data_IF_003259793044
#
_entry.id   IF_003259793044
#
_cell.length_a   1.000
_cell.length_b   1.000
_cell.length_c   1.000
_cell.angle_alpha   90.00
_cell.angle_beta   90.00
_cell.angle_gamma   90.00
#
_symmetry.space_group_name_H-M   'P 1'
#
loop_
_entity.id
_entity.type
_entity.pdbx_description
1 polymer ?
#
# COMPACT_ATOMS: atom_id res chain seq x y z
N UNK A 1 -16.77 1.42 -11.00
CA UNK A 1 -15.93 1.49 -12.37
C UNK A 1 -14.47 1.41 -12.18
N UNK A 2 -13.39 1.45 -10.96
CA UNK A 2 -12.12 0.84 -10.99
C UNK A 2 -11.77 -0.49 -11.00
N UNK A 3 -13.02 -1.23 -10.70
CA UNK A 3 -12.96 -3.11 -11.20
C UNK A 3 -13.34 -3.32 -12.68
N UNK A 4 -14.10 -2.66 -13.46
CA UNK A 4 -14.27 -2.56 -15.07
C UNK A 4 -12.88 -2.33 -15.63
N UNK A 5 -11.98 -0.67 -14.74
CA UNK A 5 -10.79 -0.70 -15.31
C UNK A 5 -9.96 -1.57 -15.20
N UNK A 6 -9.94 -2.27 -14.24
CA UNK A 6 -8.36 -3.18 -14.25
C UNK A 6 -8.62 -4.76 -14.97
N UNK A 7 -10.64 -4.62 -14.94
CA UNK A 7 -10.51 -6.24 -15.84
C UNK A 7 -10.33 -5.92 -17.22
N UNK A 8 -10.88 -4.46 -17.97
CA UNK A 8 -9.65 -4.15 -19.15
C UNK A 8 -8.30 -3.87 -19.43
N UNK A 9 -8.05 -3.99 -18.22
CA UNK A 9 -6.61 -3.57 -18.52
C UNK A 9 -5.79 -4.68 -18.31
N UNK A 10 -6.34 -5.95 -17.57
CA UNK A 10 -5.87 -7.31 -17.42
C UNK A 10 -6.36 -8.24 -19.13
N UNK A 11 -7.70 -8.36 -19.53
CA UNK A 11 -8.09 -8.39 -20.71
C UNK A 11 -7.10 -7.78 -21.89
N UNK A 12 -6.49 -6.69 -21.83
CA UNK A 12 -5.84 -5.96 -22.75
C UNK A 12 -4.36 -6.44 -22.83
N UNK A 13 -3.92 -6.94 -21.87
CA UNK A 13 -2.51 -7.15 -21.58
C UNK A 13 -2.35 -8.83 -21.83
N UNK A 14 -3.91 -9.19 -21.42
CA UNK A 14 -3.67 -10.76 -22.07
C UNK A 14 -4.16 -11.03 -23.85
N UNK A 15 -4.19 -10.23 -24.21
CA UNK A 15 -4.45 -10.20 -25.91
C UNK A 15 -3.22 -9.65 -26.43
N UNK A 16 -2.44 -9.05 -25.56
CA UNK A 16 -0.73 -8.65 -26.36
C UNK A 16 -0.23 -9.49 -26.29
N UNK A 17 0.13 -10.44 -25.12
CA UNK A 17 0.28 -11.64 -24.44
C UNK A 17 0.04 -12.64 -25.21
N UNK A 18 -1.11 -12.70 -26.17
CA UNK A 18 -1.53 -13.96 -26.89
C UNK A 18 -1.00 -13.41 -28.99
N UNK A 19 -0.08 -12.69 -28.84
CA UNK A 19 0.48 -12.07 -29.98
C UNK A 19 1.93 -11.83 -29.96
N UNK A 20 2.18 -11.66 -28.68
CA UNK A 20 4.43 -12.11 -28.98
C UNK A 20 4.49 -13.80 -28.48
N UNK A 21 5.83 -13.72 -29.08
CA UNK A 21 6.48 -14.99 -29.09
C UNK A 21 7.52 -15.24 -27.86
N UNK A 22 6.76 -15.51 -27.01
CA UNK A 22 7.00 -15.81 -25.66
C UNK A 22 8.31 -16.55 -25.66
N UNK A 23 8.32 -17.74 -26.56
CA UNK A 23 9.43 -18.43 -26.69
C UNK A 23 11.02 -17.59 -26.85
N UNK A 24 11.15 -16.89 -27.65
CA UNK A 24 12.05 -16.02 -28.55
C UNK A 24 12.65 -15.07 -27.21
N UNK A 25 13.77 -15.17 -26.87
CA UNK A 25 15.13 -14.59 -26.32
C UNK A 25 14.95 -13.49 -26.80
N UNK A 26 14.86 -12.83 -27.48
CA UNK A 26 14.62 -11.03 -27.36
C UNK A 26 13.67 -10.94 -26.86
N UNK A 27 12.27 -11.25 -27.30
CA UNK A 27 11.24 -10.82 -26.38
C UNK A 27 10.74 -11.31 -24.92
N UNK A 28 11.56 -11.97 -24.85
CA UNK A 28 11.44 -12.34 -23.34
C UNK A 28 12.18 -11.01 -22.23
N UNK A 29 13.52 -10.85 -23.03
CA UNK A 29 14.15 -9.64 -22.88
C UNK A 29 13.76 -8.23 -22.58
N UNK A 30 12.96 -8.04 -23.99
CA UNK A 30 12.02 -6.37 -24.02
C UNK A 30 10.90 -6.42 -23.21
N UNK A 31 10.36 -8.00 -22.83
CA UNK A 31 9.34 -7.32 -21.81
C UNK A 31 9.74 -7.42 -20.26
N UNK A 32 10.84 -8.14 -19.93
CA UNK A 32 11.53 -8.19 -18.47
C UNK A 32 12.56 -6.71 -18.69
N UNK A 33 12.47 -6.08 -19.53
CA UNK A 33 12.91 -4.66 -19.70
C UNK A 33 11.89 -3.49 -19.14
N UNK A 34 10.78 -4.11 -19.71
CA UNK A 34 9.63 -2.67 -20.06
C UNK A 34 8.94 -2.83 -18.62
N UNK A 35 8.74 -4.03 -17.69
CA UNK A 35 8.53 -4.33 -16.54
C UNK A 35 9.57 -4.05 -15.27
N UNK A 36 10.90 -3.75 -15.61
CA UNK A 36 11.47 -3.12 -14.72
C UNK A 36 11.73 -1.88 -14.82
N UNK A 37 12.04 -1.49 -16.20
CA UNK A 37 11.50 0.45 -16.10
C UNK A 37 10.11 0.66 -15.80
N UNK A 38 9.50 0.22 -15.65
CA UNK A 38 8.04 0.32 -14.99
C UNK A 38 8.01 0.61 -13.55
N UNK A 39 8.67 -0.27 -12.91
CA UNK A 39 9.23 -0.67 -11.24
C UNK A 39 9.94 0.67 -11.21
N UNK A 40 11.30 1.09 -11.69
CA UNK A 40 11.98 2.16 -11.76
C UNK A 40 10.84 3.67 -11.59
N UNK A 41 9.87 3.12 -12.77
CA UNK A 41 8.87 4.64 -12.66
C UNK A 41 8.26 4.47 -11.12
N UNK A 42 7.15 3.10 -10.69
CA UNK A 42 6.96 3.27 -9.12
C UNK A 42 7.85 3.58 -8.44
N UNK A 43 9.08 3.47 -8.50
CA UNK A 43 10.50 3.90 -6.86
C UNK A 43 10.67 5.75 -7.37
N UNK A 44 10.62 5.99 -8.32
CA UNK A 44 10.93 7.49 -8.92
C UNK A 44 9.91 7.95 -8.36
N UNK A 45 8.24 7.66 -8.58
CA UNK A 45 7.57 8.37 -8.45
C UNK A 45 7.28 8.04 -6.43
N UNK A 46 7.36 7.34 -6.05
CA UNK A 46 7.51 6.94 -4.30
C UNK A 46 8.64 7.63 -3.62
N UNK A 47 9.76 8.14 -4.31
CA UNK A 47 10.93 9.02 -4.15
C UNK A 47 10.54 10.11 -3.81
N UNK A 48 9.84 10.89 -4.85
CA UNK A 48 9.24 12.17 -5.14
C UNK A 48 7.99 12.55 -4.22
N UNK A 49 7.28 11.89 -3.81
CA UNK A 49 6.86 11.36 -2.54
C UNK A 49 7.21 11.65 -1.55
N UNK A 50 8.30 10.72 -1.01
CA UNK A 50 8.81 11.19 0.34
C UNK A 50 9.55 12.75 0.31
N UNK A 51 10.27 13.00 -0.74
CA UNK A 51 10.82 14.44 -0.63
C UNK A 51 9.41 15.46 -0.25
N UNK A 52 8.85 15.41 -0.96
CA UNK A 52 7.30 16.32 -0.67
C UNK A 52 7.09 16.39 0.84
N UNK A 53 6.41 14.68 1.18
CA UNK A 53 6.67 14.37 2.31
C UNK A 53 7.47 15.17 3.64
N UNK A 54 8.74 15.13 3.24
CA UNK A 54 9.23 15.85 4.08
C UNK A 54 9.45 17.13 4.19
N UNK A 55 9.53 17.83 3.19
CA UNK A 55 9.27 18.96 2.73
C UNK A 55 8.16 19.64 3.47
N UNK A 56 6.83 19.30 3.69
CA UNK A 56 5.98 20.09 4.26
C UNK A 56 5.82 20.00 5.78
N UNK A 57 7.13 18.88 6.31
CA UNK A 57 6.89 19.00 7.60
C UNK A 57 5.58 18.98 8.86
N UNK A 58 4.92 18.08 8.37
CA UNK A 58 3.40 18.48 8.76
C UNK A 58 3.70 17.76 10.12
N UNK A 59 3.63 18.15 11.54
CA UNK A 59 3.91 17.57 13.04
C UNK A 59 2.26 17.12 13.45
N UNK A 60 1.79 17.87 12.89
CA UNK A 60 0.22 17.21 13.30
C UNK A 60 -0.12 15.60 14.14
N UNK A 61 -0.60 15.82 15.58
CA UNK A 61 -0.48 14.24 15.86
C UNK A 61 -1.56 14.14 15.84
N UNK A 62 -1.31 12.39 15.23
CA UNK A 62 -2.67 11.56 14.75
C UNK A 62 -2.12 10.28 15.74
N UNK A 63 -3.61 9.98 16.06
CA UNK A 63 -3.80 8.73 16.97
C UNK A 63 -4.50 7.96 15.78
N UNK A 64 -4.02 6.28 15.97
CA UNK A 64 -5.09 5.93 15.51
C UNK A 64 -4.99 4.19 16.09
N UNK A 65 -5.65 3.48 16.04
CA UNK A 65 -5.48 1.93 16.38
C UNK A 65 -5.06 0.91 15.07
N UNK A 66 -3.82 0.61 15.54
CA UNK A 66 -3.07 -0.71 14.33
C UNK A 66 -3.86 -1.70 14.35
N UNK A 67 -4.64 -1.86 12.86
CA UNK A 67 -4.55 -2.81 12.87
C UNK A 67 -3.69 -3.83 12.23
N UNK A 68 -3.39 -5.00 13.40
CA UNK A 68 -2.46 -6.23 13.27
C UNK A 68 -3.06 -6.60 11.83
N UNK A 69 -1.58 -7.23 11.36
CA UNK A 69 -1.74 -8.35 10.20
C UNK A 69 -2.75 -9.42 10.41
N UNK A 70 -3.66 -9.73 9.85
CA UNK A 70 -4.84 -10.24 9.79
C UNK A 70 -4.44 -11.86 10.09
N UNK A 71 -3.16 -12.40 9.90
CA UNK A 71 -2.25 -13.79 10.31
C UNK A 71 -1.52 -13.40 11.85
N UNK A 72 -1.79 -12.25 12.74
CA UNK A 72 -0.96 -11.76 13.48
C UNK A 72 -1.75 -12.30 15.10
N UNK A 73 -2.72 -12.27 15.02
CA UNK A 73 -3.63 -12.70 16.41
C UNK A 73 -3.32 -11.32 17.63
N UNK A 74 -2.82 -10.68 17.26
CA UNK A 74 -2.04 -9.52 17.83
C UNK A 74 -3.85 -8.73 18.21
N UNK A 75 -3.81 -8.12 19.78
CA UNK A 75 -4.77 -7.11 19.85
C UNK A 75 -4.31 -5.78 19.59
N UNK A 76 -5.49 -4.47 19.11
CA UNK A 76 -5.57 -3.06 18.44
C UNK A 76 -4.37 -2.83 19.17
N UNK A 77 -3.23 -1.99 19.04
CA UNK A 77 -2.60 -0.64 19.78
C UNK A 77 -3.12 0.16 19.48
N UNK A 78 -2.86 1.35 20.06
CA UNK A 78 -2.81 2.73 19.83
C UNK A 78 -1.86 3.19 20.07
N UNK A 79 -1.23 3.59 18.37
CA UNK A 79 -0.25 4.51 17.46
C UNK A 79 -0.12 5.68 18.16
N UNK A 80 0.28 6.67 18.64
CA UNK A 80 0.36 8.10 18.44
C UNK A 80 1.54 8.33 17.89
N UNK A 81 1.50 9.31 16.56
CA UNK A 81 2.42 9.46 15.51
C UNK A 81 2.52 10.90 15.39
N UNK A 82 3.25 11.17 14.09
CA UNK A 82 2.88 12.62 13.69
C UNK A 82 2.07 12.25 12.40
N UNK A 83 1.65 12.96 11.40
CA UNK A 83 1.16 13.11 9.71
C UNK A 83 2.22 12.92 8.69
N UNK A 84 3.47 13.09 9.18
CA UNK A 84 4.49 13.51 8.48
C UNK A 84 5.41 11.92 8.53
N UNK A 85 5.36 11.31 10.05
CA UNK A 85 6.20 9.88 10.25
C UNK A 85 5.09 9.09 9.98
N UNK A 86 3.65 9.20 9.75
CA UNK A 86 2.41 8.48 9.38
C UNK A 86 2.85 7.65 7.46
N UNK A 87 2.68 9.29 6.85
CA UNK A 87 2.80 9.45 5.36
C UNK A 87 4.34 8.45 5.06
N UNK A 88 5.59 8.78 5.64
CA UNK A 88 6.38 8.31 5.50
C UNK A 88 6.83 6.95 5.41
N UNK A 89 5.58 6.29 7.01
CA UNK A 89 5.84 4.25 7.08
C UNK A 89 5.20 4.23 5.65
N UNK A 90 3.65 5.05 5.60
CA UNK A 90 3.14 4.43 4.29
C UNK A 90 3.89 3.85 2.69
N UNK A 91 4.64 5.25 2.59
CA UNK A 91 5.32 5.32 1.67
C UNK A 91 6.54 4.26 1.64
N UNK A 92 7.55 4.13 2.78
CA UNK A 92 8.61 3.33 2.32
C UNK A 92 7.74 1.63 2.66
N UNK A 93 6.75 1.48 3.27
CA UNK A 93 5.96 -0.03 3.10
C UNK A 93 5.83 -0.22 1.46
N UNK A 94 5.50 0.65 0.98
CA UNK A 94 5.30 1.01 -0.28
C UNK A 94 6.26 0.74 -0.98
N UNK A 95 7.51 1.44 -0.94
CA UNK A 95 8.70 0.74 -1.48
C UNK A 95 9.23 -0.47 -1.58
N UNK A 96 9.13 -0.90 -0.03
CA UNK A 96 9.16 -2.31 0.18
C UNK A 96 9.02 -3.26 -0.32
N UNK A 97 7.70 -3.37 -0.44
CA UNK A 97 6.44 -4.37 -1.73
C UNK A 97 6.86 -4.25 -2.95
N UNK A 98 6.92 -2.97 -3.12
CA UNK A 98 7.68 -2.62 -5.03
C UNK A 98 9.32 -3.19 -5.14
N UNK A 99 9.90 -3.10 -4.21
CA UNK A 99 11.28 -3.86 -4.24
C UNK A 99 10.98 -5.59 -4.24
N UNK A 100 10.66 -5.78 -2.83
CA UNK A 100 10.61 -7.44 -2.78
C UNK A 100 10.04 -7.70 -4.22
N UNK A 101 8.46 -7.29 -4.74
CA UNK A 101 8.20 -8.12 -5.73
C UNK A 101 8.66 -7.98 -7.14
N UNK A 102 9.76 -7.19 -7.17
CA UNK A 102 10.64 -6.54 -8.57
C UNK A 102 11.28 -7.63 -7.90
N UNK A 103 12.11 -8.21 -7.16
CA UNK A 103 13.31 -9.01 -6.92
C UNK A 103 12.24 -10.74 -7.34
N UNK A 104 11.29 -10.88 -6.57
CA UNK A 104 10.94 -11.91 -6.84
C UNK A 104 10.43 -12.33 -8.60
N UNK A 105 9.98 -11.50 -9.17
CA UNK A 105 9.80 -11.67 -10.15
C UNK A 105 10.95 -11.40 -11.27
N UNK A 106 11.85 -11.06 -11.01
CA UNK A 106 12.97 -11.02 -11.68
C UNK A 106 13.84 -12.52 -11.57
N UNK A 107 13.61 -12.79 -10.67
CA UNK A 107 14.51 -14.15 -9.91
C UNK A 107 13.13 -15.35 -10.54
N UNK A 108 11.81 -15.12 -10.51
CA UNK A 108 11.34 -16.17 -11.10
C UNK A 108 11.01 -16.18 -12.79
N UNK A 109 11.53 -15.17 -12.99
CA UNK A 109 11.88 -14.82 -14.48
C UNK A 109 12.88 -15.89 -15.37
N UNK A 110 13.80 -15.53 -14.16
CA UNK A 110 15.72 -16.27 -14.69
C UNK A 110 15.32 -17.69 -14.39
N UNK A 111 15.05 -17.79 -13.32
CA UNK A 111 14.76 -19.28 -12.45
C UNK A 111 13.88 -20.24 -13.43
N UNK A 112 12.67 -19.79 -13.60
CA UNK A 112 11.13 -20.29 -14.30
C UNK A 112 10.39 -20.11 -15.54
N UNK A 113 11.30 -19.07 -15.94
CA UNK A 113 10.72 -18.18 -17.64
C UNK A 113 9.40 -17.89 -17.29
N UNK A 114 8.98 -17.67 -15.82
CA UNK A 114 7.74 -17.09 -15.98
C UNK A 114 8.02 -15.58 -16.68
N UNK A 115 7.27 -15.24 -18.23
CA UNK A 115 6.93 -14.31 -18.78
C UNK A 115 5.30 -13.81 -18.81
N UNK A 116 4.43 -14.55 -18.78
CA UNK A 116 3.16 -14.39 -19.20
C UNK A 116 2.71 -12.68 -17.65
N UNK A 117 3.33 -13.30 -16.73
CA UNK A 117 2.82 -12.39 -15.70
C UNK A 117 3.92 -10.98 -15.47
N UNK A 118 4.48 -10.89 -16.00
CA UNK A 118 5.31 -9.67 -16.38
C UNK A 118 4.70 -8.43 -17.14
N UNK A 119 3.92 -9.25 -17.91
CA UNK A 119 2.81 -8.29 -19.19
C UNK A 119 2.19 -7.83 -18.55
N UNK A 120 1.49 -8.06 -17.70
CA UNK A 120 0.03 -7.98 -17.12
C UNK A 120 0.67 -7.20 -15.65
N UNK A 121 1.69 -7.54 -15.06
CA UNK A 121 2.41 -6.42 -13.68
C UNK A 121 2.89 -5.24 -14.03
N UNK A 122 3.17 -5.38 -15.21
CA UNK A 122 3.80 -4.04 -16.03
C UNK A 122 3.29 -2.62 -16.01
N UNK A 123 1.75 -2.72 -15.51
CA UNK A 123 1.06 -1.47 -15.74
C UNK A 123 0.68 -1.20 -14.78
N UNK A 124 -0.75 -2.03 -13.98
CA UNK A 124 -1.05 -1.84 -12.63
C UNK A 124 -0.13 -1.42 -11.60
N UNK A 125 0.71 -1.49 -11.21
CA UNK A 125 1.87 -0.83 -9.66
C UNK A 125 1.91 0.74 -10.50
N UNK A 126 1.70 0.99 -11.41
CA UNK A 126 2.22 2.69 -11.24
C UNK A 126 1.28 2.82 -11.75
N UNK A 127 -0.43 2.61 -12.10
CA UNK A 127 -1.55 2.86 -11.74
C UNK A 127 -1.55 3.36 -10.23
N UNK A 128 -1.43 2.04 -9.62
CA UNK A 128 -1.61 1.86 -7.94
C UNK A 128 -0.75 2.85 -7.42
N UNK A 129 1.03 3.28 -8.02
CA UNK A 129 1.23 4.18 -7.40
C UNK A 129 0.88 5.79 -7.20
N UNK A 130 0.28 5.92 -8.47
CA UNK A 130 -0.63 7.54 -9.01
C UNK A 130 -1.78 7.28 -8.03
N UNK A 131 -2.51 6.33 -8.08
CA UNK A 131 -3.81 6.73 -7.24
C UNK A 131 -3.77 6.23 -5.80
N UNK A 132 -2.62 5.77 -5.46
CA UNK A 132 -2.55 5.46 -3.89
C UNK A 132 -2.40 6.43 -2.98
N UNK A 133 -3.25 6.81 -1.87
CA UNK A 133 -4.05 7.86 -0.86
C UNK A 133 -3.09 8.97 -0.87
N UNK A 134 -1.61 8.22 -0.43
CA UNK A 134 -0.50 9.12 -0.27
C UNK A 134 -0.33 10.24 -1.23
N UNK A 135 -0.23 9.34 -2.56
CA UNK A 135 0.01 10.15 -3.58
C UNK A 135 -0.96 11.29 -4.22
N UNK A 136 -2.36 11.10 -3.66
CA UNK A 136 -3.17 11.69 -4.41
C UNK A 136 -3.01 13.02 -3.37
N UNK A 137 -2.65 12.57 -1.73
CA UNK A 137 -2.46 13.80 -1.10
C UNK A 137 -1.36 14.61 -1.20
N UNK A 138 0.12 13.93 -1.43
CA UNK A 138 1.24 15.04 -1.94
C UNK A 138 1.35 15.27 -3.27
N UNK A 139 1.43 14.18 -4.14
CA UNK A 139 1.54 14.78 -5.43
C UNK A 139 0.71 15.19 -6.35
N UNK A 140 -0.49 15.14 -5.96
CA UNK A 140 -1.66 15.97 -6.33
C UNK A 140 -2.25 17.16 -5.41
N UNK A 141 -1.57 16.82 -4.18
CA UNK A 141 -2.42 18.50 -3.52
C UNK A 141 -3.54 18.12 -2.87
N UNK A 142 -4.36 16.91 -3.22
CA UNK A 142 -5.89 16.62 -2.55
C UNK A 142 -5.87 17.31 -1.18
N UNK A 143 -6.60 17.84 -0.14
CA UNK A 143 -6.89 18.09 1.00
C UNK A 143 -6.81 16.60 1.74
N UNK A 144 -6.38 16.62 2.74
CA UNK A 144 -6.70 14.86 4.02
C UNK A 144 -7.87 15.19 4.07
N UNK A 145 -9.13 14.79 3.63
CA UNK A 145 -10.31 15.22 3.85
C UNK A 145 -11.41 13.52 3.38
N UNK A 146 -12.12 13.20 3.80
CA UNK A 146 -13.19 12.44 3.25
C UNK A 146 -12.46 11.23 3.43
N UNK A 147 -12.33 10.83 1.99
CA UNK A 147 -11.67 9.38 1.63
C UNK A 147 -10.25 9.23 1.52
N UNK A 148 -9.25 10.56 1.53
CA UNK A 148 -8.25 11.06 2.10
C UNK A 148 -7.73 11.19 3.31
N UNK A 149 -8.57 11.05 4.31
CA UNK A 149 -8.16 11.10 5.65
C UNK A 149 -7.48 10.16 6.18
N UNK A 150 -6.42 10.46 6.98
CA UNK A 150 -5.60 9.33 7.39
C UNK A 150 -6.22 8.89 8.91
N UNK A 151 -6.19 7.89 9.40
CA UNK A 151 -4.68 6.61 8.68
C UNK A 151 -5.65 5.91 7.10
N UNK A 152 -4.97 5.49 6.43
CA UNK A 152 -5.18 5.03 5.30
C UNK A 152 -5.65 3.37 5.46
N UNK A 153 -6.03 2.83 4.73
CA UNK A 153 -6.46 1.69 4.70
C UNK A 153 -5.19 0.31 4.10
N UNK A 154 -4.71 -0.14 4.68
CA UNK A 154 -3.39 -1.15 3.75
C UNK A 154 -4.58 -1.68 2.24
N UNK A 155 -4.43 -1.78 1.66
CA UNK A 155 -4.89 -2.42 0.03
C UNK A 155 -4.14 -3.91 0.26
N UNK A 156 -4.83 -4.60 0.38
CA UNK A 156 -4.32 -6.25 0.67
C UNK A 156 -4.10 -6.54 -0.59
N UNK A 157 -2.86 -6.64 -1.30
CA UNK A 157 -3.01 -6.74 -2.78
C UNK A 157 -3.58 -8.79 -2.82
N UNK A 158 -3.29 -9.63 -1.49
CA UNK A 158 -3.24 -10.55 -1.72
C UNK A 158 -5.60 -10.46 -1.76
N UNK A 159 -6.21 -9.96 -1.07
CA UNK A 159 -7.58 -9.41 -1.00
C UNK A 159 -7.88 -9.28 -2.54
N UNK A 160 -7.40 -8.43 -3.79
CA UNK A 160 -7.30 -7.93 -4.75
C UNK A 160 -7.30 -9.20 -5.50
N UNK A 161 -6.40 -9.91 -5.32
CA UNK A 161 -6.17 -11.69 -6.10
C UNK A 161 -7.35 -12.36 -6.10
N UNK A 162 -8.00 -12.53 -4.75
CA UNK A 162 -8.97 -13.82 -4.27
C UNK A 162 -10.37 -12.90 -4.11
N UNK A 163 -10.94 -11.46 -4.84
CA UNK A 163 -11.80 -11.13 -4.87
C UNK A 163 -12.83 -10.39 -3.18
N UNK A 164 -12.16 -10.78 -2.56
CA UNK A 164 -12.54 -10.71 -0.88
C UNK A 164 -12.69 -8.94 -1.36
N UNK A 165 -13.74 -8.20 -1.00
CA UNK A 165 -13.72 -6.93 -0.79
C UNK A 165 -13.33 -6.68 0.55
N UNK A 166 -12.95 -5.81 1.57
CA UNK A 166 -12.01 -5.10 3.03
C UNK A 166 -13.92 -3.97 2.83
N UNK A 167 -14.62 -4.40 4.03
CA UNK A 167 -16.01 -3.25 4.63
C UNK A 167 -15.08 -2.01 5.15
N UNK A 168 -15.68 -0.93 4.86
CA UNK A 168 -15.21 0.51 5.20
C UNK A 168 -16.17 0.68 6.47
N UNK A 169 -15.24 0.29 7.45
CA UNK A 169 -15.23 0.83 8.87
C UNK A 169 -15.67 2.29 8.97
N UNK A 170 -16.46 2.83 9.30
CA UNK A 170 -17.00 4.34 9.50
C UNK A 170 -16.09 5.12 10.38
N UNK A 171 -15.83 6.16 10.55
CA UNK A 171 -15.56 6.93 11.39
C UNK A 171 -16.19 7.86 12.60
N UNK A 172 -17.17 6.74 13.08
CA UNK A 172 -17.46 6.89 14.02
C UNK A 172 -17.18 5.71 15.31
N UNK A 173 -17.32 4.50 14.39
CA UNK A 173 -16.81 3.48 14.58
C UNK A 173 -15.05 3.57 15.53
N UNK A 174 -14.44 3.93 14.48
CA UNK A 174 -12.74 4.24 15.27
C UNK A 174 -12.59 5.18 16.11
N UNK A 175 -13.61 6.37 16.41
CA UNK A 175 -13.42 7.21 17.29
C UNK A 175 -14.11 6.77 18.44
N UNK A 176 -15.31 6.02 18.71
CA UNK A 176 -15.56 5.10 19.77
C UNK A 176 -14.29 3.96 20.24
N UNK A 177 -13.74 3.71 19.58
CA UNK A 177 -12.85 2.32 19.46
C UNK A 177 -11.50 3.13 20.18
N UNK A 178 -11.05 4.32 19.63
CA UNK A 178 -9.83 5.20 20.32
C UNK A 178 -10.34 5.62 22.02
N UNK A 179 -11.52 5.86 21.96
CA UNK A 179 -11.96 6.63 23.26
C UNK A 179 -12.25 5.09 24.63
N UNK A 180 -12.18 4.27 23.86
CA UNK A 180 -12.23 2.61 24.91
C UNK A 180 -11.33 2.42 25.40
N UNK A 181 -9.87 2.15 23.82
CA UNK A 181 -8.74 2.06 24.64
C UNK A 181 -7.72 2.95 25.06
N UNK A 182 -8.13 4.30 25.30
CA UNK A 182 -7.55 5.25 26.30
C UNK A 182 -8.15 4.98 26.99
N UNK A 183 -9.40 4.78 27.49
CA UNK A 183 -10.14 4.69 28.73
C UNK A 183 -9.50 3.29 29.88
N UNK A 184 -9.31 2.31 29.10
CA UNK A 184 -8.68 1.32 29.57
C UNK A 184 -7.16 1.18 29.92
N UNK A 185 -6.37 2.11 29.00
CA UNK A 185 -4.93 2.44 29.58
C UNK A 185 -5.13 3.36 31.11
N UNK A 186 -6.17 4.27 30.99
CA UNK A 186 -6.22 4.90 32.66
C UNK A 186 -6.51 4.47 33.07
N UNK A 187 -7.42 2.93 33.52
CA UNK A 187 -7.58 1.95 34.59
C UNK A 187 -6.64 1.57 34.78
N UNK A 188 -5.73 1.04 34.09
CA UNK A 188 -4.47 -0.01 34.55
C UNK A 188 -3.77 0.81 35.26
N UNK A 189 -3.50 2.50 35.19
CA UNK A 189 -2.56 2.93 35.80
C UNK A 189 -3.32 3.10 37.20
N UNK A 190 -4.54 3.62 37.70
CA UNK A 190 -5.16 3.41 38.70
C UNK A 190 -5.27 2.62 39.79
N UNK A 191 -4.87 1.35 38.74
CA UNK A 191 -4.73 -0.17 39.95
C UNK A 191 -3.62 -0.48 40.47
N UNK A 192 -2.46 0.04 39.73
CA UNK A 192 -1.06 -0.80 40.23
C UNK A 192 -0.65 0.54 41.49
N UNK A 193 -1.26 1.52 41.55
CA UNK A 193 -1.18 2.63 42.80
C UNK A 193 -1.86 2.06 44.00
N UNK A 194 -2.75 1.04 44.14
CA UNK A 194 -3.58 0.88 45.11
C UNK A 194 -3.18 -0.15 45.83
N UNK A 195 -1.81 -0.75 45.25
CA UNK A 195 -1.29 -2.15 46.01
C UNK A 195 -0.10 -1.70 46.88
N UNK A 196 0.23 -0.79 46.97
CA UNK A 196 1.28 -0.49 47.67
C UNK A 196 1.23 0.41 49.09
N UNK A 197 0.16 0.01 49.99
CA UNK A 197 -0.43 0.64 51.05
C UNK A 197 -1.05 0.08 51.93
#
# INVERSE_FOLDING_TARGET
>A
MQRIMNMVLVMGSMQITNRLDLEDTKTKQIILGTYVTAQLIVLAISYIIQRKIQSKKDKTVLKYLDTPKPLSGEQPKLITTTNMEYDLEQNAQAQKQALIGLAAMVFLHYQFGVIRPLVVQSILPIKNAVQSKFAQVHLFGKPAEGDLRRPWKADNPLAALTGAAQEPQSEAAEKAAIKKAEKAEGKSGKSESKKDL
#
